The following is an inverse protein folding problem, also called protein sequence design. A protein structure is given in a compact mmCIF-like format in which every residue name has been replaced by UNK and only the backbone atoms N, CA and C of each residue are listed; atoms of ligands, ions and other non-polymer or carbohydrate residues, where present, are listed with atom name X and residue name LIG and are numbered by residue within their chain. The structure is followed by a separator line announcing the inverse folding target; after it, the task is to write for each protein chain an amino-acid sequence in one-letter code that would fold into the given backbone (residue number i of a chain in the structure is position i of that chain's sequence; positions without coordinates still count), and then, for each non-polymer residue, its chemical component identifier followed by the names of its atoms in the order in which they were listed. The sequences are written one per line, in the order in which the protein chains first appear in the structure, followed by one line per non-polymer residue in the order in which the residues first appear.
data_IF_656790518775
#
_entry.id   IF_656790518775
#
_cell.length_a   1.000
_cell.length_b   1.000
_cell.length_c   1.000
_cell.angle_alpha   90.00
_cell.angle_beta   90.00
_cell.angle_gamma   90.00
#
_symmetry.space_group_name_H-M   'P 1'
#
loop_
_entity.id
_entity.type
_entity.pdbx_description
1 polymer ?
#
# COMPACT_ATOMS: atom_id res chain seq x y z
N UNK A 1 0.62 -9.18 -38.51
CA UNK A 1 2.60 -8.56 -38.82
C UNK A 1 2.60 -7.83 -37.59
N UNK A 2 3.40 -8.20 -36.33
CA UNK A 2 4.01 -7.39 -35.52
C UNK A 2 4.44 -5.96 -36.08
N UNK A 3 4.03 -4.77 -35.51
CA UNK A 3 4.51 -4.19 -35.94
C UNK A 3 6.22 -3.83 -35.54
N UNK A 4 7.34 -3.38 -36.23
CA UNK A 4 8.93 -2.73 -35.94
C UNK A 4 9.08 -2.35 -34.64
N UNK A 5 9.43 -2.25 -33.65
CA UNK A 5 10.03 -1.66 -32.62
C UNK A 5 10.38 -0.18 -33.28
N UNK A 6 10.95 0.08 -34.24
CA UNK A 6 11.19 1.43 -35.31
C UNK A 6 10.02 1.93 -35.53
N UNK A 7 9.06 1.49 -35.62
CA UNK A 7 7.25 2.15 -35.96
C UNK A 7 7.02 2.76 -34.61
N UNK A 8 6.70 2.09 -33.29
CA UNK A 8 6.22 2.47 -32.23
C UNK A 8 7.37 3.53 -31.76
N UNK A 9 8.65 3.69 -31.95
CA UNK A 9 9.55 4.53 -31.52
C UNK A 9 9.68 5.88 -32.30
N UNK A 10 9.07 5.47 -33.56
CA UNK A 10 8.71 6.81 -34.65
C UNK A 10 7.23 7.83 -33.95
N UNK A 11 6.62 6.44 -33.77
CA UNK A 11 5.17 7.33 -33.16
C UNK A 11 5.37 7.82 -31.47
N UNK A 12 5.92 7.28 -30.54
CA UNK A 12 6.15 8.14 -29.64
C UNK A 12 6.75 9.03 -29.63
N UNK A 13 7.94 9.42 -30.58
CA UNK A 13 8.50 10.22 -30.79
C UNK A 13 7.90 11.60 -31.64
N UNK A 14 6.57 11.43 -32.44
CA UNK A 14 5.85 12.28 -33.09
C UNK A 14 4.51 12.66 -31.66
N UNK A 15 4.51 12.15 -30.63
CA UNK A 15 3.39 12.32 -29.83
C UNK A 15 4.02 13.29 -28.85
N UNK A 16 5.43 12.44 -28.55
CA UNK A 16 6.13 13.67 -27.68
C UNK A 16 6.50 15.00 -28.39
N UNK A 17 6.42 15.09 -29.59
CA UNK A 17 6.70 16.58 -30.24
C UNK A 17 5.55 17.31 -30.09
N UNK A 18 4.57 16.87 -30.12
CA UNK A 18 3.41 17.73 -29.49
C UNK A 18 2.86 17.97 -28.28
N UNK A 19 3.40 17.52 -27.35
CA UNK A 19 3.33 17.52 -25.50
C UNK A 19 3.72 18.72 -25.40
N UNK A 20 5.18 18.76 -25.80
CA UNK A 20 6.40 19.28 -24.87
C UNK A 20 5.83 21.35 -24.62
N UNK A 21 4.58 21.38 -25.55
CA UNK A 21 5.10 23.15 -25.41
C UNK A 21 3.33 23.54 -25.09
N UNK A 22 2.44 22.94 -24.32
CA UNK A 22 1.30 22.80 -23.80
C UNK A 22 1.03 21.92 -23.25
N UNK A 23 1.43 20.82 -22.77
CA UNK A 23 0.97 19.52 -21.85
C UNK A 23 1.13 19.92 -20.60
N UNK A 24 2.37 20.63 -19.76
CA UNK A 24 2.90 20.54 -18.77
C UNK A 24 2.46 20.96 -17.54
N UNK A 25 1.73 21.93 -17.70
CA UNK A 25 1.40 22.76 -16.55
C UNK A 25 0.03 22.35 -16.41
N UNK A 26 -0.75 21.83 -17.65
CA UNK A 26 -2.21 21.44 -17.44
C UNK A 26 -2.40 19.93 -16.95
N UNK A 27 -1.39 19.28 -17.12
CA UNK A 27 -1.02 17.68 -16.86
C UNK A 27 -0.61 17.79 -15.88
N UNK A 28 0.14 18.39 -14.96
CA UNK A 28 0.56 18.30 -13.17
C UNK A 28 -0.87 18.70 -12.68
N UNK A 29 -1.78 19.91 -12.95
CA UNK A 29 -2.96 20.14 -12.12
C UNK A 29 -3.71 19.02 -12.16
N UNK A 30 -3.87 17.97 -13.60
CA UNK A 30 -4.69 17.05 -13.86
C UNK A 30 -4.04 15.77 -12.82
N UNK A 31 -3.32 15.68 -12.87
CA UNK A 31 -3.33 14.63 -12.08
C UNK A 31 -2.52 14.84 -10.43
N UNK A 32 -2.52 15.95 -9.97
CA UNK A 32 -2.58 16.62 -8.93
C UNK A 32 -4.41 16.32 -8.22
N UNK A 33 -5.17 16.48 -9.16
CA UNK A 33 -6.45 16.78 -8.98
C UNK A 33 -6.85 14.87 -8.68
N UNK A 34 -6.65 14.24 -9.13
CA UNK A 34 -6.64 12.63 -9.67
C UNK A 34 -5.79 12.20 -8.25
N UNK A 35 -4.93 12.23 -7.89
CA UNK A 35 -4.17 12.00 -6.92
C UNK A 35 -4.71 12.62 -5.39
N UNK A 36 -5.64 13.68 -5.53
CA UNK A 36 -6.03 14.10 -4.52
C UNK A 36 -7.58 13.45 -4.17
N UNK A 37 -8.18 12.97 -5.29
CA UNK A 37 -9.23 12.28 -5.45
C UNK A 37 -8.79 10.60 -4.43
N UNK A 38 -7.88 10.47 -5.53
CA UNK A 38 -7.63 8.78 -5.26
C UNK A 38 -7.06 8.47 -3.49
N UNK A 39 -6.22 10.10 -2.77
CA UNK A 39 -6.19 9.98 -1.28
C UNK A 39 -7.32 10.26 -0.62
N UNK A 40 -7.65 10.90 -1.26
CA UNK A 40 -9.39 11.29 -0.45
C UNK A 40 -9.99 9.97 -0.66
N UNK A 41 -10.14 8.95 -1.48
CA UNK A 41 -10.68 7.69 -1.30
C UNK A 41 -9.52 6.75 -0.68
N UNK A 42 -8.65 6.83 -0.79
CA UNK A 42 -8.03 6.09 0.42
C UNK A 42 -7.97 6.49 1.68
N UNK A 43 -8.35 7.41 1.85
CA UNK A 43 -8.42 7.73 3.49
C UNK A 43 -9.78 7.40 3.83
N UNK A 44 -10.53 7.37 2.97
CA UNK A 44 -11.79 7.38 3.13
C UNK A 44 -12.35 5.68 2.89
N UNK A 45 -11.52 4.87 2.36
CA UNK A 45 -11.44 3.29 2.43
C UNK A 45 -10.46 2.96 3.54
N UNK A 46 -11.06 3.29 4.61
CA UNK A 46 -10.67 2.33 5.56
C UNK A 46 -10.90 0.70 5.70
N UNK A 47 -10.08 0.32 5.78
CA UNK A 47 -10.92 -1.25 5.30
C UNK A 47 -11.22 -1.79 6.51
N UNK A 48 -12.68 -2.50 6.06
CA UNK A 48 -13.74 -2.96 6.88
C UNK A 48 -13.15 -3.90 8.66
N UNK A 49 -11.82 -4.78 8.17
CA UNK A 49 -10.74 -4.89 9.20
C UNK A 49 -10.13 -3.22 10.15
N UNK A 50 -9.81 -2.52 9.32
CA UNK A 50 -8.95 -1.18 10.40
C UNK A 50 -10.33 -0.73 11.20
N UNK A 51 -11.90 -0.54 10.56
CA UNK A 51 -12.69 0.18 11.52
C UNK A 51 -12.90 -0.83 12.61
N UNK A 52 -13.26 -2.30 12.10
CA UNK A 52 -12.87 -3.16 13.27
C UNK A 52 -12.20 -3.23 14.39
N UNK A 53 -10.67 -3.16 13.99
CA UNK A 53 -9.64 -3.42 14.75
C UNK A 53 -9.42 -1.65 15.68
N UNK A 54 -9.89 -0.72 15.13
CA UNK A 54 -10.23 0.40 15.94
C UNK A 54 -11.08 0.75 17.04
N UNK A 55 -12.41 -0.33 16.14
CA UNK A 55 -13.31 -0.38 17.06
C UNK A 55 -12.80 -1.22 18.40
N UNK A 56 -12.44 -2.23 18.14
CA UNK A 56 -11.86 -3.69 19.29
C UNK A 56 -10.76 -2.85 19.92
N UNK A 57 -9.81 -1.86 19.44
CA UNK A 57 -8.85 -1.67 20.71
C UNK A 57 -9.36 -0.09 21.29
N UNK A 58 -10.63 0.83 20.87
CA UNK A 58 -11.16 1.11 21.73
C UNK A 58 -11.83 0.48 22.86
N UNK A 59 -12.67 -0.73 22.26
CA UNK A 59 -13.35 -1.55 23.75
C UNK A 59 -11.74 -2.24 24.52
N UNK A 60 -11.09 -2.47 24.49
CA UNK A 60 -9.81 -3.78 25.18
C UNK A 60 -8.95 -2.79 25.32
N UNK A 61 -9.15 -1.27 25.11
CA UNK A 61 -7.36 -0.66 25.43
C UNK A 61 -6.89 -0.97 26.51
N UNK A 62 -7.73 -1.99 27.98
CA UNK A 62 -7.15 -2.55 29.27
C UNK A 62 -6.18 -3.32 28.90
N UNK A 63 -5.91 -4.08 27.86
CA UNK A 63 -5.15 -5.59 27.16
C UNK A 63 -3.64 -4.67 27.27
N UNK A 64 -2.30 -4.62 27.75
CA UNK A 64 -1.41 -4.87 27.55
C UNK A 64 -1.04 -5.85 27.05
N UNK A 65 -1.10 -5.50 25.52
CA UNK A 65 -0.58 -7.14 24.79
C UNK A 65 1.32 -7.04 24.61
N UNK A 66 1.88 -7.83 25.57
CA UNK A 66 3.02 -7.89 25.74
C UNK A 66 3.71 -7.57 24.69
N UNK A 67 5.37 -6.52 24.94
CA UNK A 67 5.94 -5.83 23.58
C UNK A 67 7.15 -7.04 23.03
N UNK A 68 7.05 -8.01 22.72
CA UNK A 68 8.30 -9.20 22.28
C UNK A 68 7.82 -8.95 20.94
N UNK A 69 6.87 -9.36 20.58
CA UNK A 69 6.18 -9.50 19.16
C UNK A 69 5.60 -8.06 18.44
N UNK A 70 6.16 -7.05 18.93
CA UNK A 70 5.15 -5.58 18.56
C UNK A 70 6.53 -5.48 16.89
N UNK A 71 7.64 -5.76 17.03
CA UNK A 71 8.42 -5.13 15.93
C UNK A 71 7.93 -5.61 14.25
N UNK A 72 8.10 -6.83 14.66
CA UNK A 72 7.40 -7.56 12.94
C UNK A 72 6.43 -7.49 12.70
N UNK A 73 5.26 -7.46 13.55
CA UNK A 73 4.03 -6.92 13.19
C UNK A 73 3.70 -5.22 12.76
N UNK A 74 4.58 -4.65 13.51
CA UNK A 74 4.51 -3.08 12.92
C UNK A 74 5.05 -2.68 11.80
N UNK A 75 6.23 -3.50 11.70
CA UNK A 75 6.87 -3.96 10.10
C UNK A 75 5.73 -3.94 9.05
N UNK A 76 4.84 -5.31 8.97
CA UNK A 76 4.08 -6.03 8.83
C UNK A 76 2.96 -4.82 7.90
N UNK A 77 2.71 -4.16 9.14
CA UNK A 77 1.44 -3.11 8.84
C UNK A 77 1.95 -2.05 8.18
N UNK A 78 3.13 -1.55 7.76
CA UNK A 78 3.86 -0.08 7.88
C UNK A 78 4.04 -0.31 5.96
N UNK A 79 4.34 -1.69 5.97
CA UNK A 79 4.25 -2.45 4.27
C UNK A 79 3.00 -2.60 3.74
N UNK A 80 2.12 -3.20 4.70
CA UNK A 80 0.82 -3.47 4.39
C UNK A 80 0.38 -1.82 3.63
N UNK A 81 0.81 -0.99 4.37
CA UNK A 81 -0.23 0.45 3.99
C UNK A 81 -1.10 0.38 5.48
N UNK A 82 -1.77 -0.11 6.15
CA UNK A 82 -2.65 -0.54 7.08
C UNK A 82 -2.36 0.54 8.33
N UNK A 83 -3.33 1.68 8.20
CA UNK A 83 -3.34 3.09 9.76
C UNK A 83 -3.33 2.30 11.58
N UNK A 84 -3.45 1.03 11.46
CA UNK A 84 -3.69 0.49 12.69
C UNK A 84 -2.08 0.29 13.77
N UNK A 85 -2.82 0.13 14.98
CA UNK A 85 -1.57 -0.55 15.71
C UNK A 85 -1.57 -2.15 16.00
N UNK A 86 -0.01 -2.56 15.94
CA UNK A 86 -0.41 -4.03 16.41
C UNK A 86 -1.20 -4.06 17.39
N UNK A 87 -1.49 -3.34 18.61
CA UNK A 87 -2.34 -3.58 19.44
C UNK A 87 -3.90 -3.75 19.19
N UNK A 88 -4.15 -2.90 17.97
CA UNK A 88 -5.64 -2.84 17.42
C UNK A 88 -5.96 -4.55 17.19
N UNK A 89 -5.17 -4.99 16.24
CA UNK A 89 -4.80 -6.26 15.71
C UNK A 89 -5.25 -7.03 17.12
N UNK A 90 -4.50 -7.19 17.81
CA UNK A 90 -4.63 -8.23 19.19
C UNK A 90 -5.83 -7.90 19.61
N UNK A 91 -6.40 -6.80 19.89
CA UNK A 91 -7.30 -6.46 20.58
C UNK A 91 -8.33 -7.19 19.69
N UNK A 92 -8.57 -6.48 18.61
CA UNK A 92 -9.22 -7.12 17.88
C UNK A 92 -9.51 -8.69 17.41
N UNK A 93 -8.83 -9.87 17.93
CA UNK A 93 -8.10 -11.13 17.70
C UNK A 93 -9.16 -11.69 19.16
N UNK A 94 -8.93 -10.78 20.05
CA UNK A 94 -9.50 -11.35 21.58
C UNK A 94 -10.77 -11.09 21.63
N UNK A 95 -11.06 -9.87 20.96
CA UNK A 95 -12.46 -9.38 21.19
C UNK A 95 -13.48 -10.60 20.19
N UNK A 96 -12.88 -11.09 18.96
CA UNK A 96 -13.52 -11.95 18.26
C UNK A 96 -13.89 -13.39 19.26
N UNK A 97 -12.45 -13.82 20.33
CA UNK A 97 -12.38 -14.96 20.74
C UNK A 97 -13.46 -14.79 22.02
N UNK A 98 -13.12 -13.83 22.57
CA UNK A 98 -14.57 -13.20 23.50
C UNK A 98 -16.07 -13.34 23.10
N UNK A 99 -16.62 -12.79 22.33
CA UNK A 99 -17.94 -13.05 21.13
C UNK A 99 -18.21 -13.71 20.78
N UNK A 100 -17.10 -14.99 20.69
CA UNK A 100 -17.41 -16.43 20.23
C UNK A 100 -17.64 -17.50 21.73
N UNK A 101 -17.07 -17.17 22.69
CA UNK A 101 -17.49 -17.38 23.93
C UNK A 101 -18.83 -17.20 24.40
N UNK A 102 -19.17 -16.06 24.21
CA UNK A 102 -20.75 -15.16 25.19
C UNK A 102 -21.75 -15.76 24.35
N UNK A 103 -20.76 -15.90 22.87
CA UNK A 103 -22.27 -16.39 21.84
C UNK A 103 -22.91 -17.87 22.20
N UNK A 104 -21.65 -18.65 22.78
CA UNK A 104 -22.13 -19.86 22.98
C UNK A 104 -22.85 -20.75 24.01
N UNK A 105 -23.13 -19.33 25.26
CA UNK A 105 -23.55 -19.17 26.53
C UNK A 105 -25.32 -19.68 26.33
N UNK A 106 -25.52 -18.95 25.40
CA UNK A 106 -27.37 -19.73 25.20
C UNK A 106 -27.60 -20.76 24.54
N UNK A 107 -26.91 -21.29 23.89
CA UNK A 107 -27.04 -22.57 22.95
C UNK A 107 -26.74 -23.70 24.20
N UNK A 108 -25.51 -23.57 25.40
CA UNK A 108 -25.58 -24.25 25.95
C UNK A 108 -26.83 -24.41 27.35
N UNK A 109 -27.46 -23.55 27.60
CA UNK A 109 -28.77 -23.35 28.25
C UNK A 109 -29.54 -24.08 27.62
N UNK A 110 -30.11 -23.67 26.12
CA UNK A 110 -30.84 -24.58 25.52
C UNK A 110 -30.59 -25.95 25.70
N UNK A 111 -29.36 -26.93 25.66
CA UNK A 111 -29.24 -27.78 26.07
C UNK A 111 -29.17 -28.09 24.62
N UNK A 112 -28.46 -27.48 23.82
CA UNK A 112 -27.55 -27.98 22.55
C UNK A 112 -25.86 -27.83 22.59
N UNK A 113 -25.51 -28.54 23.23
CA UNK A 113 -24.33 -29.07 23.60
C UNK A 113 -23.14 -29.03 22.22
N UNK A 114 -23.61 -29.79 21.38
CA UNK A 114 -22.80 -29.99 19.98
C UNK A 114 -22.52 -28.41 19.33
N UNK A 115 -23.58 -27.88 19.08
CA UNK A 115 -23.88 -26.99 18.49
C UNK A 115 -23.03 -25.22 19.62
N UNK A 116 -22.81 -25.46 20.90
CA UNK A 116 -22.02 -25.09 21.16
C UNK A 116 -20.74 -25.01 21.06
N UNK A 117 -20.12 -26.29 21.01
CA UNK A 117 -18.79 -26.47 20.72
C UNK A 117 -18.71 -25.92 19.50
N UNK A 118 -19.20 -26.28 18.47
CA UNK A 118 -19.01 -25.69 16.49
C UNK A 118 -18.96 -23.98 16.96
N UNK A 119 -19.61 -23.55 17.67
CA UNK A 119 -19.58 -21.67 18.11
C UNK A 119 -18.41 -21.96 18.90
N UNK A 120 -17.87 -22.34 19.79
CA UNK A 120 -16.52 -21.94 20.04
C UNK A 120 -15.47 -22.28 19.08
N UNK A 121 -15.37 -23.07 18.61
CA UNK A 121 -14.43 -23.57 17.75
C UNK A 121 -13.92 -22.70 16.63
N UNK A 122 -15.66 -22.09 16.14
CA UNK A 122 -15.28 -20.86 14.69
C UNK A 122 -14.93 -19.56 15.56
N UNK A 123 -15.28 -19.73 16.41
CA UNK A 123 -14.82 -17.84 17.07
C UNK A 123 -13.30 -18.00 16.97
N UNK A 124 -12.74 -18.94 17.58
CA UNK A 124 -11.43 -19.23 17.95
C UNK A 124 -10.90 -19.38 16.28
N UNK A 125 -11.47 -19.88 15.26
CA UNK A 125 -10.63 -19.90 14.33
C UNK A 125 -10.91 -18.75 13.58
N UNK A 126 -11.84 -17.83 13.70
CA UNK A 126 -12.09 -16.70 13.36
C UNK A 126 -11.01 -15.12 13.89
N UNK A 127 -10.48 -15.73 15.50
CA UNK A 127 -9.42 -15.12 16.31
C UNK A 127 -8.40 -15.59 15.40
N UNK A 128 -8.05 -16.60 15.27
CA UNK A 128 -6.25 -16.64 14.38
C UNK A 128 -6.49 -16.32 12.64
N UNK A 129 -7.60 -16.38 12.19
CA UNK A 129 -7.81 -15.40 10.94
C UNK A 129 -7.03 -13.76 10.74
N UNK A 130 -7.94 -13.28 12.26
CA UNK A 130 -7.77 -12.11 12.53
C UNK A 130 -6.07 -11.27 12.83
N UNK A 131 -5.99 -12.67 13.74
CA UNK A 131 -4.54 -12.01 13.78
C UNK A 131 -3.02 -12.26 12.50
N UNK A 132 -3.74 -13.32 11.72
CA UNK A 132 -2.39 -14.06 10.61
C UNK A 132 -3.18 -12.70 9.54
N UNK A 133 -3.88 -12.07 9.96
CA UNK A 133 -4.63 -11.51 8.25
C UNK A 133 -3.16 -10.30 8.04
N UNK A 134 -2.77 -9.32 9.18
CA UNK A 134 -1.53 -8.65 8.49
C UNK A 134 -0.89 -9.13 8.02
N UNK A 135 -0.01 -10.06 8.21
CA UNK A 135 1.31 -10.73 7.74
C UNK A 135 0.58 -11.50 6.49
N UNK A 136 -0.59 -11.93 6.07
CA UNK A 136 -0.65 -11.89 4.63
C UNK A 136 -0.99 -10.47 4.10
N UNK A 137 -1.62 -9.50 4.49
CA UNK A 137 -1.31 -8.67 3.92
C UNK A 137 -0.45 -7.87 3.24
N UNK A 138 0.68 -7.76 4.24
CA UNK A 138 2.15 -7.67 4.19
C UNK A 138 2.55 -8.45 2.79
N UNK A 139 2.33 -9.43 2.72
CA UNK A 139 2.76 -10.52 1.89
C UNK A 139 2.65 -10.39 0.36
N UNK A 140 1.03 -9.95 0.36
CA UNK A 140 0.57 -9.22 -1.07
C UNK A 140 0.64 -7.66 -1.15
N UNK A 141 1.03 -6.96 -0.43
CA UNK A 141 1.57 -5.60 -0.82
C UNK A 141 3.13 -5.84 -1.40
N UNK A 142 3.83 -6.75 -0.89
CA UNK A 142 5.11 -7.31 -1.24
C UNK A 142 5.34 -7.28 -2.56
N UNK A 143 4.24 -8.49 -2.73
CA UNK A 143 4.57 -9.29 -4.39
C UNK A 143 3.72 -8.07 -5.52
N UNK A 144 2.80 -7.03 -5.19
CA UNK A 144 2.83 -6.02 -5.51
C UNK A 144 3.72 -4.91 -6.05
N UNK A 145 4.54 -4.89 -4.83
CA UNK A 145 5.45 -3.98 -5.01
C UNK A 145 6.58 -3.86 -5.96
N UNK A 146 6.82 -5.23 -5.86
CA UNK A 146 7.65 -6.37 -6.50
C UNK A 146 7.15 -6.01 -7.93
N UNK A 147 6.21 -6.75 -8.48
CA UNK A 147 5.73 -6.00 -9.94
C UNK A 147 5.90 -4.73 -10.72
N UNK A 148 5.21 -3.34 -9.28
CA UNK A 148 5.70 -2.48 -9.88
C UNK A 148 6.79 -1.58 -9.76
N UNK A 149 7.76 -2.10 -8.78
CA UNK A 149 9.36 -1.70 -9.20
C UNK A 149 9.70 -2.05 -10.30
N UNK A 150 9.59 -3.21 -11.08
CA UNK A 150 10.19 -3.41 -12.39
C UNK A 150 9.51 -2.87 -13.60
N UNK A 151 8.52 -2.54 -13.78
CA UNK A 151 7.41 -1.52 -14.58
C UNK A 151 7.81 -0.26 -14.63
N UNK A 152 7.81 0.05 -13.25
CA UNK A 152 8.64 1.73 -13.08
C UNK A 152 10.16 1.83 -13.36
N UNK A 153 10.96 1.05 -13.15
CA UNK A 153 12.51 0.65 -13.86
C UNK A 153 12.12 0.65 -15.21
N UNK A 154 11.37 0.20 -15.89
CA UNK A 154 11.22 -0.09 -17.41
C UNK A 154 10.76 1.20 -17.99
N UNK A 155 9.49 2.08 -17.27
CA UNK A 155 9.16 3.30 -17.80
C UNK A 155 10.27 4.60 -17.68
N UNK A 156 11.02 4.68 -16.42
CA UNK A 156 11.54 5.60 -16.36
C UNK A 156 12.92 5.01 -17.03
N UNK A 157 13.53 4.26 -17.56
CA UNK A 157 14.44 3.86 -18.61
C UNK A 157 14.11 4.24 -19.90
N UNK A 158 12.89 3.97 -20.29
CA UNK A 158 12.59 4.61 -21.65
C UNK A 158 12.80 5.76 -21.68
N UNK A 159 11.86 6.43 -20.90
CA UNK A 159 11.55 8.10 -21.04
C UNK A 159 13.30 8.52 -21.30
N UNK A 160 14.21 8.00 -19.74
CA UNK A 160 15.40 8.45 -19.72
C UNK A 160 16.75 8.46 -20.82
N UNK A 161 16.70 7.33 -21.81
CA UNK A 161 16.63 7.27 -23.07
C UNK A 161 16.20 8.41 -24.25
N UNK A 162 15.03 8.70 -23.45
CA UNK A 162 15.08 10.00 -24.84
C UNK A 162 14.87 11.60 -23.80
N UNK A 163 15.35 11.69 -23.18
CA UNK A 163 15.17 13.14 -22.05
C UNK A 163 15.97 12.40 -21.06
N UNK A 164 16.97 12.32 -20.55
CA UNK A 164 17.85 12.35 -19.33
C UNK A 164 17.76 13.56 -18.24
N UNK A 165 16.24 13.71 -18.01
CA UNK A 165 15.94 14.17 -16.86
C UNK A 165 14.83 13.33 -16.21
N UNK A 166 15.15 12.91 -14.94
CA UNK A 166 14.89 12.17 -14.05
C UNK A 166 13.36 12.59 -13.65
N UNK A 167 13.19 14.29 -13.11
CA UNK A 167 12.13 14.45 -12.79
C UNK A 167 10.96 14.44 -13.64
N UNK A 168 11.11 14.63 -15.17
CA UNK A 168 10.05 14.04 -16.15
C UNK A 168 9.48 12.10 -16.24
N UNK A 169 10.74 11.42 -15.95
CA UNK A 169 11.06 10.08 -16.58
C UNK A 169 9.94 9.40 -14.76
N UNK A 170 10.12 10.17 -13.69
CA UNK A 170 9.02 9.64 -12.49
C UNK A 170 8.10 10.09 -13.35
N UNK A 171 7.33 11.36 -13.87
CA UNK A 171 6.72 11.78 -13.57
C UNK A 171 5.74 11.29 -14.89
N UNK A 172 6.21 10.26 -15.86
CA UNK A 172 5.52 9.64 -16.74
C UNK A 172 5.60 8.14 -16.08
N UNK A 173 6.24 7.53 -15.09
CA UNK A 173 6.27 6.45 -14.74
C UNK A 173 5.21 6.22 -13.61
N UNK A 174 4.75 7.51 -12.79
CA UNK A 174 3.49 7.60 -12.16
C UNK A 174 1.89 7.30 -12.85
N UNK A 175 2.26 7.58 -14.23
CA UNK A 175 0.68 7.52 -14.83
C UNK A 175 0.54 6.22 -15.26
N UNK A 176 1.53 5.33 -15.30
CA UNK A 176 1.04 4.13 -15.35
C UNK A 176 1.45 3.16 -14.76
N UNK A 177 1.38 3.49 -13.40
CA UNK A 177 1.74 2.73 -12.26
C UNK A 177 0.59 3.04 -11.01
N UNK A 178 -0.62 2.43 -11.07
CA UNK A 178 -1.32 2.18 -10.25
C UNK A 178 -1.75 2.00 -8.15
N UNK A 179 -0.22 0.78 -7.96
CA UNK A 179 -0.49 0.86 -6.96
C UNK A 179 1.24 1.12 -6.21
N UNK A 180 0.84 0.43 -4.89
CA UNK A 180 2.47 0.87 -3.84
C UNK A 180 3.38 2.07 -4.30
N UNK A 181 3.90 1.50 -4.91
CA UNK A 181 4.89 2.39 -5.53
C UNK A 181 4.61 3.41 -6.61
N UNK A 182 3.91 3.45 -7.29
CA UNK A 182 2.90 4.45 -8.34
C UNK A 182 2.44 5.40 -7.96
N UNK A 183 1.76 4.95 -6.03
CA UNK A 183 1.18 6.31 -5.15
C UNK A 183 2.63 6.52 -4.22
N UNK A 184 3.52 6.11 -3.92
CA UNK A 184 4.23 6.83 -3.15
C UNK A 184 5.47 7.75 -4.11
N UNK A 185 5.70 7.48 -5.65
CA UNK A 185 5.95 8.29 -6.47
C UNK A 185 5.53 9.23 -7.04
N UNK A 186 3.97 9.26 -7.07
CA UNK A 186 3.08 10.41 -7.07
C UNK A 186 3.08 11.62 -6.04
N UNK A 187 3.20 10.77 -4.32
CA UNK A 187 2.97 11.99 -3.57
C UNK A 187 4.38 12.62 -3.60
N UNK A 188 5.72 11.91 -3.67
CA UNK A 188 6.80 12.19 -3.83
C UNK A 188 7.07 13.73 -5.05
N UNK A 189 6.21 13.67 -6.03
CA UNK A 189 5.68 14.60 -7.08
C UNK A 189 5.31 15.77 -6.71
N UNK A 190 4.60 15.26 -5.59
CA UNK A 190 3.11 16.36 -5.15
C UNK A 190 3.88 17.28 -4.31
N UNK A 191 4.62 16.43 -3.67
CA UNK A 191 6.21 17.22 -2.21
C UNK A 191 6.75 18.26 -3.16
N UNK A 192 7.37 17.91 -4.09
CA UNK A 192 8.35 18.61 -5.24
C UNK A 192 7.00 20.08 -5.68
N UNK A 193 6.42 19.41 -6.14
CA UNK A 193 5.37 20.37 -6.69
C UNK A 193 4.47 21.90 -5.66
N UNK A 194 4.42 21.13 -4.34
CA UNK A 194 4.30 22.19 -3.37
C UNK A 194 5.49 22.60 -2.78
N UNK A 195 6.67 22.30 -3.15
CA UNK A 195 7.93 23.20 -2.84
C UNK A 195 8.05 22.62 -1.18
N UNK A 196 7.38 21.76 -0.63
CA UNK A 196 7.71 21.24 0.52
C UNK A 196 8.63 20.52 0.65
N UNK A 197 9.54 19.83 -0.64
CA UNK A 197 11.12 19.16 -0.63
C UNK A 197 12.00 19.89 -1.68
N UNK A 198 13.12 20.32 -1.77
CA UNK A 198 13.94 21.05 -2.86
C UNK A 198 13.71 20.25 -3.43
N UNK A 199 14.24 18.69 -3.60
CA UNK A 199 14.79 17.88 -5.10
C UNK A 199 13.99 16.89 -4.36
N UNK A 200 13.88 15.78 -5.89
CA UNK A 200 13.41 14.86 -5.95
C UNK A 200 14.29 13.41 -5.09
N UNK A 201 15.49 13.65 -4.86
CA UNK A 201 16.42 12.93 -3.75
C UNK A 201 15.81 13.12 -2.42
N UNK A 202 15.22 14.12 -2.02
CA UNK A 202 14.69 14.38 -0.84
C UNK A 202 13.82 13.61 -0.35
N UNK A 203 13.04 13.63 -1.48
CA UNK A 203 11.71 12.56 -1.61
C UNK A 203 11.83 11.52 -1.71
N UNK A 204 13.03 11.11 -2.85
CA UNK A 204 13.19 9.67 -2.43
C UNK A 204 14.02 9.31 -0.91
N UNK A 205 14.41 9.65 -0.52
CA UNK A 205 15.19 9.64 1.18
C UNK A 205 14.20 9.07 1.75
N UNK A 206 12.93 10.16 2.13
CA UNK A 206 11.78 9.74 2.42
C UNK A 206 10.96 8.13 2.92
N UNK A 207 11.29 7.86 1.31
CA UNK A 207 10.37 6.31 0.72
C UNK A 207 11.64 5.49 1.18
N UNK A 208 13.00 5.34 1.19
CA UNK A 208 14.14 4.56 0.97
C UNK A 208 13.97 3.45 1.60
N UNK A 209 13.44 3.55 2.75
CA UNK A 209 13.30 2.28 4.29
C UNK A 209 12.22 1.90 3.98
N UNK A 210 11.35 2.38 3.71
CA UNK A 210 9.89 1.52 2.90
C UNK A 210 9.93 0.80 1.64
N UNK A 211 10.98 1.09 0.70
CA UNK A 211 10.99 0.55 -0.46
C UNK A 211 12.10 -0.69 -0.17
N UNK A 212 13.01 -0.29 0.52
CA UNK A 212 13.84 -1.62 0.96
C UNK A 212 13.48 -2.29 1.67
N UNK A 213 11.80 -2.27 2.37
CA UNK A 213 11.40 -3.42 3.09
C UNK A 213 10.12 -3.88 2.25
N UNK A 214 9.73 -3.12 0.98
CA UNK A 214 9.19 -3.71 -0.08
C UNK A 214 9.55 -4.88 -1.13
N UNK A 215 10.89 -3.80 -1.52
CA UNK A 215 11.83 -4.94 -2.62
C UNK A 215 13.05 -4.23 -2.27
N UNK A 216 14.56 -5.00 -1.91
CA UNK A 216 15.67 -3.99 -1.47
C UNK A 216 16.26 -4.08 -3.71
N UNK A 217 16.05 -4.89 -4.12
CA UNK A 217 16.80 -5.09 -5.81
C UNK A 217 15.93 -4.10 -6.40
N UNK A 218 14.74 -3.13 -6.15
CA UNK A 218 13.98 -2.26 -6.61
C UNK A 218 15.23 -0.92 -5.97
N UNK A 219 15.59 -0.56 -4.61
CA UNK A 219 16.32 0.10 -4.59
C UNK A 219 17.70 0.10 -4.86
N UNK A 220 18.45 -1.00 -5.24
CA UNK A 220 19.44 -1.01 -5.80
C UNK A 220 19.81 -0.64 -7.44
N UNK A 221 18.55 -1.40 -7.65
CA UNK A 221 18.32 -0.89 -9.42
C UNK A 221 18.49 0.33 -10.04
N UNK A 222 17.36 0.82 -9.02
CA UNK A 222 17.58 2.54 -9.06
C UNK A 222 18.55 3.60 -8.76
N UNK A 223 19.56 3.03 -7.47
CA UNK A 223 20.45 3.60 -7.45
C UNK A 223 21.55 3.86 -7.88
N UNK A 224 21.51 2.68 -9.18
CA UNK A 224 23.17 2.68 -10.62
C UNK A 224 22.33 3.42 -11.47
N UNK A 225 20.98 3.65 -11.77
CA UNK A 225 20.32 4.57 -12.65
C UNK A 225 20.75 5.82 -12.87
#
# INVERSE_FOLDING_TARGET
MPKSIDEIESEVKRRLASDKSQGSDDFVSKQFNTFKEEEKEETALETFFEKYADFAGKILSFINAKDESQPQMYEDLQIAGLNIKPRQVIASAVFTAIFGVLASIPFIILGWIDFAFFVICTGLFLAYVAYTYPSYSSQIAKIKAQQESLLALLYITIYMRVNPVLENAIGFATEHLDGPLGKDLKRIMWLLDSEKISSIHDGMSMYMELWLKRNSDFVKSFMIL
#
